data_IF_847354559693
#
_entry.id   IF_847354559693
#
_cell.length_a   1.000
_cell.length_b   1.000
_cell.length_c   1.000
_cell.angle_alpha   90.00
_cell.angle_beta   90.00
_cell.angle_gamma   90.00
#
_symmetry.space_group_name_H-M   'P 1'
#
loop_
_entity.id
_entity.type
_entity.pdbx_description
1 polymer ?
#
# COMPACT_ATOMS: atom_id res chain seq x y z
N UNK A 1 -0.81 -5.73 -13.91
CA UNK A 1 0.56 -5.26 -13.05
C UNK A 1 1.84 -5.93 -13.78
N UNK A 2 2.33 -7.36 -13.52
CA UNK A 2 3.51 -8.04 -13.75
C UNK A 2 3.68 -7.87 -15.17
N UNK A 3 3.54 -7.76 -16.18
CA UNK A 3 3.88 -7.35 -17.50
C UNK A 3 5.26 -6.12 -17.37
N UNK A 4 4.01 -5.07 -16.63
CA UNK A 4 4.38 -3.67 -16.74
C UNK A 4 5.73 -3.66 -15.52
N UNK A 5 5.90 -4.48 -14.20
CA UNK A 5 6.77 -4.45 -13.58
C UNK A 5 8.01 -4.84 -14.29
N UNK A 6 7.80 -6.17 -15.49
CA UNK A 6 9.13 -6.60 -16.10
C UNK A 6 9.53 -5.99 -16.68
N UNK A 7 8.93 -5.11 -17.64
CA UNK A 7 9.11 -4.13 -18.64
C UNK A 7 10.05 -2.66 -18.01
N UNK A 8 9.49 -2.41 -16.50
CA UNK A 8 10.42 -1.33 -16.27
C UNK A 8 11.50 -1.64 -15.65
N UNK A 9 11.59 -2.83 -14.87
CA UNK A 9 12.47 -3.55 -14.66
C UNK A 9 13.88 -3.48 -15.40
N UNK A 10 13.40 -4.16 -16.80
CA UNK A 10 14.49 -4.38 -18.17
C UNK A 10 14.83 -3.06 -18.61
N UNK A 11 13.63 -1.54 -18.39
CA UNK A 11 14.09 0.31 -18.66
C UNK A 11 15.36 0.23 -17.66
N UNK A 12 14.83 -0.07 -16.22
CA UNK A 12 15.83 0.58 -15.46
C UNK A 12 17.35 -0.22 -15.46
N UNK A 13 17.61 -1.51 -15.78
CA UNK A 13 18.69 -1.92 -16.09
C UNK A 13 19.14 -1.42 -17.15
N UNK A 14 18.27 -1.07 -17.88
CA UNK A 14 19.49 -1.01 -19.78
C UNK A 14 19.86 0.96 -19.26
N UNK A 15 19.38 1.64 -18.31
CA UNK A 15 19.55 2.92 -17.96
C UNK A 15 20.56 2.76 -17.10
N UNK A 16 21.04 1.75 -16.98
CA UNK A 16 21.74 1.69 -15.69
C UNK A 16 21.59 1.96 -14.32
N UNK A 17 20.20 2.73 -14.14
CA UNK A 17 19.71 3.20 -12.74
C UNK A 17 19.70 2.14 -11.50
N UNK A 18 20.83 1.69 -11.18
CA UNK A 18 20.69 0.86 -10.00
C UNK A 18 20.27 0.72 -8.77
N UNK A 19 19.56 1.98 -8.20
CA UNK A 19 19.01 2.16 -7.06
C UNK A 19 17.27 1.82 -7.37
N UNK A 20 16.75 2.14 -8.93
CA UNK A 20 15.64 2.07 -9.17
C UNK A 20 15.45 -0.32 -9.53
N UNK A 21 16.67 -0.27 -10.00
CA UNK A 21 16.87 -1.90 -10.72
C UNK A 21 16.68 -2.46 -9.25
N UNK A 22 17.35 -2.48 -8.03
CA UNK A 22 16.98 -2.66 -6.79
C UNK A 22 16.06 -2.69 -6.51
N UNK A 23 15.22 -1.70 -6.36
CA UNK A 23 14.04 -2.13 -5.93
C UNK A 23 12.61 -2.61 -6.74
N UNK A 24 13.12 -2.43 -7.91
CA UNK A 24 12.11 -3.19 -8.61
C UNK A 24 11.93 -4.69 -8.95
N UNK A 25 13.40 -4.88 -8.77
CA UNK A 25 13.40 -6.37 -8.72
C UNK A 25 13.18 -6.95 -6.97
N UNK A 26 13.00 -6.10 -5.70
CA UNK A 26 12.51 -6.49 -4.68
C UNK A 26 11.36 -6.45 -4.94
N UNK A 27 10.60 -5.70 -5.70
CA UNK A 27 8.85 -5.69 -6.23
C UNK A 27 8.47 -6.97 -6.74
N UNK A 28 9.19 -7.37 -7.74
CA UNK A 28 9.03 -8.48 -8.72
C UNK A 28 9.11 -9.46 -7.74
N UNK A 29 10.13 -10.16 -6.21
CA UNK A 29 10.25 -11.10 -5.97
C UNK A 29 9.26 -11.33 -4.81
N UNK A 30 8.67 -9.94 -4.45
CA UNK A 30 7.83 -10.37 -3.66
C UNK A 30 6.34 -10.52 -4.21
N UNK A 31 5.79 -9.88 -5.69
CA UNK A 31 5.02 -10.29 -6.03
C UNK A 31 4.82 -11.67 -6.98
N UNK A 32 6.38 -12.51 -7.36
CA UNK A 32 6.23 -14.02 -7.27
C UNK A 32 5.62 -14.59 -6.43
N UNK A 33 6.37 -14.42 -5.21
CA UNK A 33 6.58 -14.94 -4.07
C UNK A 33 4.74 -14.93 -3.81
N UNK A 34 3.74 -13.84 -3.77
CA UNK A 34 2.60 -13.80 -3.32
C UNK A 34 1.81 -15.07 -4.44
N UNK A 35 2.20 -14.71 -5.87
CA UNK A 35 1.25 -15.61 -6.73
C UNK A 35 1.83 -17.06 -6.54
N UNK A 36 2.97 -17.44 -6.19
CA UNK A 36 3.43 -19.03 -5.47
C UNK A 36 2.73 -19.51 -4.35
N UNK A 37 2.32 -18.70 -3.50
CA UNK A 37 1.80 -18.81 -1.94
C UNK A 37 0.06 -18.92 -2.74
N UNK A 38 -0.50 -18.10 -3.58
CA UNK A 38 -1.44 -18.07 -3.96
C UNK A 38 -1.79 -19.61 -5.00
N UNK A 39 -0.91 -20.01 -5.16
CA UNK A 39 -0.69 -21.49 -5.90
C UNK A 39 -0.98 -21.31 -7.46
N UNK A 40 -0.56 -20.19 -7.73
CA UNK A 40 -0.19 -19.74 -9.61
C UNK A 40 1.04 -19.87 -10.01
N UNK A 41 2.08 -20.15 -9.40
CA UNK A 41 3.18 -20.25 -9.39
C UNK A 41 4.25 -18.95 -9.92
N UNK A 42 5.42 -19.12 -10.11
CA UNK A 42 6.29 -17.99 -10.00
C UNK A 42 6.11 -17.21 -11.48
N UNK A 43 5.35 -17.88 -12.49
CA UNK A 43 4.61 -16.78 -13.56
C UNK A 43 3.49 -17.01 -13.68
N UNK A 44 2.83 -17.05 -12.52
CA UNK A 44 1.34 -16.85 -12.21
C UNK A 44 0.75 -15.18 -12.19
N UNK A 45 0.11 -14.84 -13.17
CA UNK A 45 -0.38 -13.26 -12.77
C UNK A 45 -1.39 -12.89 -12.06
N UNK A 46 -1.01 -12.49 -10.51
CA UNK A 46 -2.21 -12.37 -9.61
C UNK A 46 -3.65 -11.20 -9.74
N UNK A 47 -4.92 -11.43 -9.37
CA UNK A 47 -5.63 -10.53 -9.80
C UNK A 47 -4.92 -9.56 -9.09
N UNK A 48 -5.87 -7.91 -9.42
CA UNK A 48 -5.72 -6.66 -9.40
C UNK A 48 -5.24 -6.11 -8.36
N UNK A 49 -6.44 -6.86 -7.25
CA UNK A 49 -6.26 -6.80 -5.80
C UNK A 49 -6.12 -7.38 -4.83
N UNK A 50 -4.85 -8.31 -5.37
CA UNK A 50 -3.93 -9.08 -4.73
C UNK A 50 -2.62 -8.73 -5.31
N UNK A 51 -2.36 -7.79 -6.18
CA UNK A 51 -1.00 -6.96 -6.80
C UNK A 51 -0.82 -5.50 -5.92
N UNK A 52 -2.15 -4.89 -5.80
CA UNK A 52 -2.32 -3.97 -4.97
C UNK A 52 -1.99 -4.23 -3.51
N UNK A 53 -2.27 -5.45 -2.50
CA UNK A 53 -2.13 -5.78 -1.76
C UNK A 53 -0.90 -5.81 -1.58
N UNK A 54 0.37 -6.74 -2.73
CA UNK A 54 1.47 -6.56 -2.11
C UNK A 54 2.47 -5.26 -2.43
N UNK A 55 2.30 -4.09 -3.34
CA UNK A 55 2.70 -2.98 -3.47
C UNK A 55 2.36 -2.21 -1.66
N UNK A 56 1.11 -2.17 -1.77
CA UNK A 56 1.13 -1.48 -0.46
C UNK A 56 1.83 -1.99 0.75
N UNK A 57 1.89 -3.14 1.24
CA UNK A 57 2.89 -3.92 2.19
C UNK A 57 4.14 -3.29 1.83
N UNK A 58 4.77 -3.47 0.51
CA UNK A 58 6.15 -2.76 0.44
C UNK A 58 5.95 -1.62 0.82
N UNK A 59 4.90 -0.60 0.67
CA UNK A 59 5.48 1.19 0.71
C UNK A 59 4.76 0.83 2.22
N UNK A 60 4.49 0.79 3.20
CA UNK A 60 3.44 0.42 4.42
C UNK A 60 5.16 -0.24 5.44
N UNK A 61 6.13 -0.78 4.94
CA UNK A 61 7.04 -1.06 5.31
C UNK A 61 8.44 -0.04 5.24
N UNK A 62 8.31 0.21 4.02
CA UNK A 62 9.35 1.33 4.14
C UNK A 62 8.84 2.84 4.51
N UNK A 63 7.37 3.32 4.91
CA UNK A 63 6.99 3.99 5.71
C UNK A 63 7.44 4.15 7.74
N UNK A 64 7.08 2.73 7.94
CA UNK A 64 7.31 2.37 9.27
C UNK A 64 8.68 2.34 9.10
N UNK A 65 10.04 1.87 8.64
CA UNK A 65 11.33 2.39 8.17
C UNK A 65 11.77 3.42 8.25
N UNK A 66 11.38 4.33 7.28
CA UNK A 66 11.25 5.98 7.69
C UNK A 66 10.94 6.66 9.14
N UNK A 67 10.08 6.11 9.51
CA UNK A 67 9.77 6.18 11.10
C UNK A 67 10.75 5.77 11.88
N UNK A 68 11.10 4.67 12.09
CA UNK A 68 12.39 4.16 12.67
C UNK A 68 13.49 5.05 12.54
N UNK A 69 14.06 5.34 10.83
CA UNK A 69 15.16 5.90 11.14
C UNK A 69 15.43 7.12 11.33
N UNK A 70 14.43 7.83 11.44
CA UNK A 70 14.01 9.40 11.58
C UNK A 70 14.68 9.31 13.72
N UNK A 71 13.27 8.60 14.31
CA UNK A 71 13.41 8.31 15.26
C UNK A 71 14.51 8.27 15.95
N UNK A 72 16.14 7.79 15.73
CA UNK A 72 17.06 7.22 15.44
C UNK A 72 18.08 8.42 14.84
N UNK A 73 17.64 9.47 14.21
CA UNK A 73 18.60 10.79 13.35
C UNK A 73 19.17 9.62 11.97
N UNK A 74 18.98 8.66 12.15
CA UNK A 74 19.34 7.87 10.76
C UNK A 74 18.72 8.92 9.13
N UNK A 75 19.10 9.77 9.23
CA UNK A 75 18.10 11.01 7.81
C UNK A 75 18.59 10.41 6.56
N UNK A 76 20.19 10.04 6.25
CA UNK A 76 20.70 9.54 4.95
C UNK A 76 19.63 7.66 4.58
N UNK A 77 19.13 7.26 5.63
CA UNK A 77 18.58 5.99 5.36
C UNK A 77 17.12 6.17 5.25
N UNK A 78 16.43 7.42 5.94
CA UNK A 78 15.19 7.49 6.35
C UNK A 78 14.87 8.30 4.69
N UNK A 79 15.97 8.82 3.77
CA UNK A 79 15.93 9.70 2.30
C UNK A 79 15.89 8.65 1.54
N UNK A 80 16.79 7.13 1.88
CA UNK A 80 16.68 6.21 0.64
C UNK A 80 15.21 5.60 0.89
N UNK A 81 14.97 5.07 1.97
CA UNK A 81 13.77 4.43 2.32
C UNK A 81 12.29 5.48 1.34
N UNK A 82 12.06 6.69 1.68
CA UNK A 82 11.58 7.82 0.69
C UNK A 82 11.58 7.87 -0.73
N UNK A 83 13.39 7.62 -0.92
CA UNK A 83 13.15 7.46 -2.67
C UNK A 83 12.35 6.04 -3.07
N UNK A 84 12.58 4.92 -2.44
CA UNK A 84 12.14 4.04 -2.81
C UNK A 84 10.35 3.48 -2.77
N UNK A 85 10.01 4.33 -2.04
CA UNK A 85 8.31 4.61 -1.57
C UNK A 85 8.17 5.25 -2.66
N UNK A 86 8.78 6.14 -3.25
CA UNK A 86 8.36 7.16 -4.70
C UNK A 86 8.73 6.16 -5.70
N UNK A 87 8.97 5.16 -5.94
CA UNK A 87 9.46 4.04 -7.13
C UNK A 87 8.40 3.22 -6.62
N UNK A 88 7.73 2.72 -5.94
CA UNK A 88 6.45 1.80 -5.74
C UNK A 88 5.24 2.74 -5.71
N UNK A 89 5.13 3.81 -5.67
CA UNK A 89 3.48 4.36 -5.75
C UNK A 89 3.30 4.59 -7.13
N UNK A 90 4.06 4.25 -7.87
CA UNK A 90 3.55 4.19 -9.83
C UNK A 90 2.76 2.83 -9.74
N UNK A 91 2.86 1.84 -9.03
CA UNK A 91 1.87 0.46 -8.94
C UNK A 91 0.49 0.24 -7.83
N UNK A 92 0.23 1.66 -7.38
CA UNK A 92 -0.81 1.89 -6.75
C UNK A 92 -1.36 2.85 -7.16
N UNK A 93 -3.07 2.83 -6.90
CA UNK A 93 -4.20 3.32 -7.24
C UNK A 93 -3.70 5.12 -6.31
N UNK A 94 -4.11 5.63 -6.55
CA UNK A 94 -4.27 7.02 -6.01
C UNK A 94 -4.91 7.07 -4.28
N UNK A 95 -3.74 7.07 -3.39
CA UNK A 95 -4.37 6.69 -2.11
C UNK A 95 -4.92 7.85 -1.24
N UNK A 96 -5.83 7.06 -0.61
CA UNK A 96 -6.66 8.27 -0.20
C UNK A 96 -5.63 8.54 1.74
N UNK A 97 -5.09 9.21 2.46
CA UNK A 97 -4.84 9.14 3.54
C UNK A 97 -5.00 11.03 4.16
N UNK A 98 -4.21 11.02 5.57
CA UNK A 98 -4.25 11.49 6.69
C UNK A 98 -5.97 12.35 6.52
N UNK A 99 -5.93 13.88 6.32
CA UNK A 99 -7.24 14.46 6.46
C UNK A 99 -8.23 13.70 5.37
N UNK A 100 -7.85 13.63 4.54
CA UNK A 100 -9.11 13.29 3.69
C UNK A 100 -9.27 11.61 3.70
N UNK A 101 -8.83 10.68 4.38
CA UNK A 101 -9.05 9.77 5.16
C UNK A 101 -10.29 9.47 6.09
N UNK A 102 -9.52 10.66 7.30
CA UNK A 102 -10.55 10.96 8.35
C UNK A 102 -12.12 11.25 7.81
N UNK A 103 -12.03 11.87 6.39
CA UNK A 103 -13.22 12.70 6.12
C UNK A 103 -14.03 11.92 5.23
N UNK A 104 -13.26 10.84 4.79
CA UNK A 104 -14.27 9.83 4.34
C UNK A 104 -14.72 8.62 5.23
N UNK A 105 -13.68 8.57 6.10
CA UNK A 105 -13.74 7.26 7.37
C UNK A 105 -15.18 8.47 8.10
N UNK A 106 -15.44 9.50 8.03
CA UNK A 106 -16.78 9.96 8.69
C UNK A 106 -17.90 10.14 7.43
N UNK A 107 -17.72 10.21 6.26
CA UNK A 107 -18.65 10.13 5.70
C UNK A 107 -18.99 8.08 5.34
N UNK A 108 -18.40 7.64 5.76
CA UNK A 108 -18.95 5.91 5.41
C UNK A 108 -19.84 5.54 7.01
N UNK A 109 -19.17 6.26 8.11
CA UNK A 109 -20.00 6.23 9.34
C UNK A 109 -21.79 7.02 9.36
N UNK A 110 -21.69 8.03 8.70
CA UNK A 110 -22.79 8.51 8.23
C UNK A 110 -23.85 8.04 7.30
N UNK A 111 -23.44 7.74 6.24
CA UNK A 111 -23.90 6.79 5.25
C UNK A 111 -24.34 5.26 5.97
N UNK A 112 -23.74 4.56 6.95
CA UNK A 112 -23.82 3.27 6.96
C UNK A 112 -24.65 3.42 8.56
N UNK A 113 -25.08 4.34 9.12
CA UNK A 113 -25.91 4.45 10.29
C UNK A 113 -25.12 4.01 11.63
N UNK A 114 -23.83 3.76 11.36
CA UNK A 114 -22.97 3.38 12.48
C UNK A 114 -23.02 4.00 13.78
N UNK A 115 -23.32 3.59 15.06
CA UNK A 115 -23.25 4.37 16.29
C UNK A 115 -22.38 4.27 17.15
N UNK A 116 -21.89 2.75 16.73
CA UNK A 116 -20.82 1.85 18.01
C UNK A 116 -19.72 1.58 17.55
N UNK A 117 -18.77 1.14 18.09
CA UNK A 117 -17.27 0.14 17.95
C UNK A 117 -17.95 -0.95 17.26
N UNK A 118 -19.21 -1.59 17.67
CA UNK A 118 -19.76 -2.99 16.98
C UNK A 118 -19.89 -2.81 15.67
N UNK A 119 -20.30 -1.94 15.22
CA UNK A 119 -21.02 -1.13 14.29
C UNK A 119 -19.41 -1.07 12.63
N UNK A 120 -18.64 -1.26 13.46
CA UNK A 120 -17.26 -0.70 12.77
C UNK A 120 -17.24 -1.95 11.27
N UNK A 121 -17.33 -2.80 11.53
CA UNK A 121 -17.53 -3.68 10.62
C UNK A 121 -18.63 -3.36 9.20
N UNK A 122 -19.43 -2.28 9.20
CA UNK A 122 -20.82 -1.40 8.47
C UNK A 122 -19.96 -0.35 7.93
N UNK A 123 -18.95 0.46 8.73
CA UNK A 123 -18.18 1.79 8.24
C UNK A 123 -17.33 1.23 6.82
N UNK A 124 -16.31 0.08 7.55
CA UNK A 124 -14.82 -0.76 7.21
C UNK A 124 -16.29 -0.98 5.49
N UNK A 125 -17.31 -1.79 5.20
CA UNK A 125 -17.56 -2.00 4.26
C UNK A 125 -18.16 -0.87 3.35
N UNK A 126 -18.70 0.47 3.77
CA UNK A 126 -19.27 1.72 3.43
C UNK A 126 -17.93 2.35 2.56
N UNK A 127 -16.84 2.21 3.45
CA UNK A 127 -15.44 2.94 3.20
C UNK A 127 -15.05 1.78 1.68
N UNK A 128 -14.97 0.51 1.54
CA UNK A 128 -14.79 -0.61 0.93
C UNK A 128 -15.57 -0.39 -0.35
N UNK A 129 -17.02 0.31 -0.39
CA UNK A 129 -17.77 0.25 -1.36
C UNK A 129 -17.51 1.54 -1.97
N UNK A 130 -16.89 2.76 -1.61
CA UNK A 130 -16.56 3.88 -1.85
C UNK A 130 -15.53 4.17 -2.57
N UNK A 131 -14.40 3.65 -1.76
CA UNK A 131 -12.66 3.99 -2.36
C UNK A 131 -12.20 2.63 -2.74
N UNK A 132 -13.29 1.67 -2.79
CA UNK A 132 -12.14 0.75 -3.24
C UNK A 132 -11.17 -0.12 -2.49
N UNK A 133 -10.18 -0.06 -2.61
CA UNK A 133 -8.39 -0.37 -2.29
C UNK A 133 -7.82 0.98 -1.95
N UNK A 134 -8.25 2.04 -2.13
CA UNK A 134 -7.08 3.30 -1.88
C UNK A 134 -7.00 3.49 -0.78
N UNK A 135 -6.89 2.96 0.58
CA UNK A 135 -6.34 3.30 1.49
C UNK A 135 -5.59 2.54 2.86
N UNK A 136 -4.77 2.73 3.69
CA UNK A 136 -4.59 1.70 4.70
C UNK A 136 -5.53 0.85 5.52
N UNK A 137 -5.86 -0.31 5.67
CA UNK A 137 -7.05 -0.63 6.07
C UNK A 137 -6.83 -0.59 7.55
N UNK A 138 -5.70 -0.67 8.43
CA UNK A 138 -5.16 -0.55 9.82
C UNK A 138 -5.68 0.91 10.60
N UNK A 139 -4.96 2.03 9.24
CA UNK A 139 -5.12 3.23 9.49
C UNK A 139 -6.43 3.67 9.42
N UNK A 140 -7.29 3.15 8.56
CA UNK A 140 -8.79 3.50 8.27
C UNK A 140 -9.80 2.97 9.89
N UNK A 141 -9.32 1.54 10.25
CA UNK A 141 -9.76 0.74 11.55
C UNK A 141 -9.54 1.94 12.65
N UNK A 142 -8.39 2.16 13.06
CA UNK A 142 -7.90 2.88 14.20
C UNK A 142 -8.76 4.46 14.03
N UNK A 143 -9.02 5.26 12.84
CA UNK A 143 -9.44 6.05 12.75
C UNK A 143 -11.00 5.88 13.60
N UNK A 144 -11.78 4.48 12.41
CA UNK A 144 -13.02 4.42 12.99
C UNK A 144 -13.33 4.33 14.44
N UNK A 145 -12.28 2.89 15.32
CA UNK A 145 -12.41 3.34 16.06
C UNK A 145 -12.54 4.50 17.55
N UNK A 146 -11.58 5.30 16.98
CA UNK A 146 -11.20 6.70 17.38
C UNK A 146 -12.79 7.53 17.07
N UNK A 147 -13.91 7.26 16.27
CA UNK A 147 -14.51 8.44 15.92
C UNK A 147 -15.78 7.84 16.44
N UNK A 148 -16.08 6.18 16.94
CA UNK A 148 -16.91 5.86 17.42
C UNK A 148 -17.08 5.44 18.56
N UNK A 149 -18.02 6.03 19.76
CA UNK A 149 -17.83 5.42 21.08
C UNK A 149 -18.01 3.90 21.21
#
# INVERSE_FOLDING_TARGET
>A
MLIRLQADLKTAMLARDAARTQVLRMALAAYKNEAVAKGLGPQGTLPEAEAIAVFKRLVKSREDSVAQFEKVGQAERAAQERQEIELLKPYLPAMIEGPALEAAVKEAIASSGASSKKDMGLVMKALQAAHGTAYDGKAASILVQSLLA
#
